data_IF_336284872192
#
_entry.id   IF_336284872192
#
_cell.length_a   1.000
_cell.length_b   1.000
_cell.length_c   1.000
_cell.angle_alpha   90.00
_cell.angle_beta   90.00
_cell.angle_gamma   90.00
#
_symmetry.space_group_name_H-M   'P 1'
#
loop_
_entity.id
_entity.type
_entity.pdbx_description
1 polymer ?
#
# COMPACT_ATOMS: atom_id res chain seq x y z
N UNK A 1 -14.05 -1.12 0.48
CA UNK A 1 -14.23 -0.16 0.76
C UNK A 1 -13.00 0.97 0.59
N UNK A 2 -13.68 2.15 -0.35
CA UNK A 2 -12.49 3.03 -0.73
C UNK A 2 -12.37 4.00 0.26
N UNK A 3 -10.80 3.51 0.73
CA UNK A 3 -10.22 4.86 1.78
C UNK A 3 -9.87 6.03 1.03
N UNK A 4 -10.71 7.38 1.41
CA UNK A 4 -9.62 8.48 1.16
C UNK A 4 -9.03 8.98 2.52
N UNK A 5 -7.98 8.52 2.51
CA UNK A 5 -7.29 8.85 3.54
C UNK A 5 -6.23 9.85 2.97
N UNK A 6 -6.42 11.13 3.79
CA UNK A 6 -5.06 11.99 3.82
C UNK A 6 -4.77 12.04 5.13
N UNK A 7 -3.15 12.32 4.77
CA UNK A 7 -2.12 12.92 6.10
C UNK A 7 -2.94 14.07 6.34
N UNK A 8 -3.29 14.27 7.98
CA UNK A 8 -3.84 15.73 8.63
C UNK A 8 -2.48 16.45 8.41
N UNK A 9 -3.08 17.86 8.81
CA UNK A 9 -1.62 19.03 8.40
C UNK A 9 -0.64 18.76 7.34
N UNK A 10 -0.63 17.90 6.27
CA UNK A 10 -0.19 18.07 5.01
C UNK A 10 -1.06 18.37 3.75
N UNK A 11 -0.44 19.38 3.05
CA UNK A 11 -1.07 19.60 1.54
C UNK A 11 -1.72 18.09 1.02
N UNK A 12 -2.79 17.97 0.21
CA UNK A 12 -2.88 17.46 -0.98
C UNK A 12 -1.83 16.33 -1.22
N UNK A 13 -2.29 15.51 -1.19
CA UNK A 13 -0.77 14.43 -1.98
C UNK A 13 -0.63 14.69 -3.48
N UNK A 14 0.55 14.62 -3.40
CA UNK A 14 1.14 14.93 -5.47
C UNK A 14 0.35 14.18 -5.84
N UNK A 15 0.21 14.10 -7.16
CA UNK A 15 0.02 13.32 -8.14
C UNK A 15 1.27 12.15 -8.67
N UNK A 16 0.57 11.16 -8.74
CA UNK A 16 2.07 10.17 -8.97
C UNK A 16 0.78 9.19 -9.43
N UNK A 17 1.09 8.11 -10.51
CA UNK A 17 0.69 7.09 -11.63
C UNK A 17 -0.07 6.44 -10.53
N UNK A 18 -0.72 5.34 -10.80
CA UNK A 18 -1.27 4.19 -10.34
C UNK A 18 -1.97 3.33 -11.05
N UNK A 19 -1.32 2.03 -10.90
CA UNK A 19 -1.98 0.90 -11.89
C UNK A 19 -2.14 -0.33 -10.69
N UNK A 20 -3.75 -0.55 -11.06
CA UNK A 20 -3.74 -1.48 -9.72
C UNK A 20 -3.73 -3.00 -10.51
N UNK A 21 -3.28 -4.26 -10.38
CA UNK A 21 -2.28 -5.62 -11.23
C UNK A 21 -2.68 -6.24 -10.01
N UNK A 22 -2.68 -7.78 -10.96
CA UNK A 22 -3.25 -8.99 -9.91
C UNK A 22 -1.08 -9.55 -10.15
N UNK A 23 -0.97 -9.67 -9.11
CA UNK A 23 0.39 -10.30 -8.74
C UNK A 23 0.38 -11.67 -7.59
N UNK A 24 0.51 -12.59 -8.47
CA UNK A 24 0.46 -13.79 -7.01
C UNK A 24 -0.62 -14.37 -6.39
N UNK A 25 -1.62 -13.68 -6.98
CA UNK A 25 -3.08 -14.07 -6.63
C UNK A 25 -3.74 -12.97 -5.35
N UNK A 26 -3.10 -11.39 -5.95
CA UNK A 26 -3.18 -9.94 -5.44
C UNK A 26 -3.61 -9.16 -5.55
N UNK A 27 -4.31 -8.57 -5.71
CA UNK A 27 -4.64 -7.21 -6.61
C UNK A 27 -3.72 -6.07 -5.53
N UNK A 28 -2.54 -5.75 -6.74
CA UNK A 28 -1.12 -4.74 -5.74
C UNK A 28 -1.86 -3.20 -6.60
N UNK A 29 -1.46 -2.14 -5.91
CA UNK A 29 -1.61 -0.90 -6.46
C UNK A 29 -0.32 -0.61 -5.89
N UNK A 30 0.23 -0.49 -7.70
CA UNK A 30 1.38 0.17 -7.78
C UNK A 30 1.93 1.68 -8.51
N UNK A 31 2.33 2.39 -7.32
CA UNK A 31 2.69 3.56 -7.68
C UNK A 31 3.82 4.05 -8.34
N UNK A 32 3.73 4.79 -9.47
CA UNK A 32 4.88 5.62 -10.03
C UNK A 32 5.53 4.32 -11.06
N UNK A 33 5.05 3.83 -11.39
CA UNK A 33 5.14 2.75 -12.56
C UNK A 33 5.62 3.72 -14.38
N UNK A 34 4.75 4.61 -14.32
CA UNK A 34 4.65 5.93 -15.18
C UNK A 34 5.89 6.95 -15.46
N UNK A 35 6.31 7.05 -13.77
CA UNK A 35 7.60 7.70 -13.64
C UNK A 35 8.82 7.01 -13.31
N UNK A 36 8.78 5.33 -13.68
CA UNK A 36 10.44 5.19 -13.93
C UNK A 36 11.15 5.59 -15.07
N UNK A 37 12.36 5.82 -14.83
CA UNK A 37 13.06 5.91 -16.37
C UNK A 37 13.11 4.70 -17.03
N UNK A 38 13.10 5.73 -18.72
CA UNK A 38 12.76 4.99 -19.55
C UNK A 38 13.62 3.15 -20.05
N UNK A 39 14.63 3.63 -19.07
CA UNK A 39 15.64 2.70 -19.73
C UNK A 39 15.60 1.48 -19.15
N UNK A 40 15.52 0.26 -19.42
CA UNK A 40 14.79 -0.66 -18.69
C UNK A 40 16.29 -1.27 -17.80
N UNK A 41 17.35 -1.17 -18.23
CA UNK A 41 18.24 -1.50 -17.45
C UNK A 41 18.67 -1.05 -16.08
N UNK A 42 17.83 0.31 -16.18
CA UNK A 42 17.69 1.05 -14.91
C UNK A 42 16.89 -0.02 -13.50
N UNK A 43 17.87 -0.28 -11.97
CA UNK A 43 17.48 -0.90 -11.18
C UNK A 43 16.11 -0.32 -10.88
N UNK A 44 14.89 -1.25 -10.18
CA UNK A 44 13.93 -0.47 -9.27
C UNK A 44 13.94 -1.10 -8.20
N UNK A 45 14.07 -0.18 -7.67
CA UNK A 45 13.28 -0.48 -6.13
C UNK A 45 11.93 -0.61 -5.69
N UNK A 46 11.66 -1.53 -5.24
CA UNK A 46 9.92 -1.90 -4.66
C UNK A 46 10.08 -1.52 -3.35
N UNK A 47 9.31 0.01 -2.61
CA UNK A 47 8.86 -0.49 -1.12
C UNK A 47 6.91 -0.77 -1.00
N UNK A 48 7.38 -2.01 -0.19
CA UNK A 48 5.91 -2.63 -0.07
C UNK A 48 5.45 -1.93 1.32
N UNK A 49 4.35 -1.32 0.81
CA UNK A 49 3.36 -0.39 2.27
C UNK A 49 2.38 -2.02 2.68
N UNK A 50 2.34 -1.93 4.07
CA UNK A 50 1.40 -2.62 4.75
C UNK A 50 0.57 -1.70 5.16
N UNK A 51 -0.75 -1.76 5.26
CA UNK A 51 -1.78 -0.89 5.68
C UNK A 51 -1.93 -1.36 7.20
N UNK A 52 -2.90 -0.53 8.30
CA UNK A 52 -2.70 -0.55 9.91
C UNK A 52 -4.07 -1.75 9.16
N UNK A 53 -4.22 -2.53 10.49
CA UNK A 53 -5.69 -3.24 11.36
C UNK A 53 -6.42 -2.74 10.85
N UNK A 54 -7.71 -2.93 10.05
CA UNK A 54 -8.57 -2.98 9.99
C UNK A 54 -8.98 -2.04 8.85
N UNK A 55 -7.56 -1.93 8.04
CA UNK A 55 -7.91 -1.04 6.85
C UNK A 55 -7.80 -1.43 5.49
N UNK A 56 -7.41 -1.08 4.14
CA UNK A 56 -7.36 -1.29 3.41
C UNK A 56 -5.98 -0.96 2.87
N UNK A 57 -5.62 -1.42 1.36
CA UNK A 57 -4.84 -0.94 0.30
C UNK A 57 -4.49 0.65 0.56
N UNK A 58 -6.18 1.12 0.12
CA UNK A 58 -6.26 2.08 -0.24
C UNK A 58 -5.63 3.15 0.93
N UNK A 59 -5.85 2.86 1.98
CA UNK A 59 -4.96 3.37 2.98
C UNK A 59 -3.42 3.86 2.89
N UNK A 60 -2.74 3.30 1.79
CA UNK A 60 -1.22 3.49 2.02
C UNK A 60 -1.59 4.30 0.94
N UNK A 61 -2.39 4.81 -0.35
CA UNK A 61 -1.97 6.01 -1.01
C UNK A 61 -1.99 7.38 -1.11
N UNK A 62 -1.85 7.56 0.57
CA UNK A 62 -0.83 9.03 0.62
C UNK A 62 0.46 8.97 0.65
N UNK A 63 0.27 8.09 1.73
CA UNK A 63 2.53 7.63 1.85
C UNK A 63 2.58 7.39 0.42
N UNK A 64 2.36 6.68 -0.20
CA UNK A 64 2.53 5.83 -1.55
C UNK A 64 3.12 7.33 -2.54
N UNK A 65 2.12 8.00 -2.59
CA UNK A 65 2.53 9.21 -3.74
C UNK A 65 3.54 10.04 -2.97
N UNK A 66 3.38 10.61 -1.48
CA UNK A 66 4.37 11.37 -1.15
C UNK A 66 5.39 10.73 -0.92
N UNK A 67 5.94 9.68 -0.90
CA UNK A 67 7.17 8.80 -1.21
C UNK A 67 7.77 8.80 -2.37
N UNK A 68 6.96 8.38 -3.56
CA UNK A 68 7.42 8.16 -4.84
C UNK A 68 7.64 9.79 -5.28
N UNK A 69 6.78 10.82 -5.24
CA UNK A 69 7.21 12.30 -5.83
C UNK A 69 8.33 13.44 -4.93
N UNK A 70 8.97 12.48 -3.53
CA UNK A 70 10.44 12.65 -2.73
C UNK A 70 11.03 12.09 -3.93
N UNK A 71 10.91 11.22 -3.48
CA UNK A 71 12.03 10.18 -4.93
C UNK A 71 12.46 10.74 -5.84
N UNK A 72 11.56 11.03 -6.53
CA UNK A 72 11.17 12.05 -8.35
C UNK A 72 12.12 13.36 -8.13
N UNK A 73 11.62 14.16 -7.01
CA UNK A 73 12.40 15.20 -6.76
C UNK A 73 13.83 15.02 -6.34
N UNK A 74 13.96 14.23 -6.06
CA UNK A 74 15.64 13.81 -5.64
C UNK A 74 16.48 12.96 -6.91
N UNK A 75 15.84 12.91 -8.00
CA UNK A 75 16.20 11.39 -8.40
C UNK A 75 17.24 11.80 -9.82
N UNK A 76 17.88 12.85 -9.70
CA UNK A 76 18.90 14.09 -10.66
C UNK A 76 20.23 13.50 -10.19
N UNK A 77 20.61 12.50 -8.89
CA UNK A 77 21.46 11.67 -8.21
C UNK A 77 21.64 10.44 -8.51
N UNK A 78 20.59 9.46 -8.74
CA UNK A 78 20.55 7.82 -7.76
C UNK A 78 20.32 7.08 -9.23
N UNK A 79 20.37 6.85 -10.36
CA UNK A 79 20.21 6.09 -11.49
C UNK A 79 19.69 5.03 -10.97
N UNK A 80 18.55 5.11 -10.60
CA UNK A 80 17.35 3.75 -10.01
C UNK A 80 15.93 4.44 -9.88
N UNK A 81 15.21 3.33 -9.99
CA UNK A 81 13.53 3.97 -10.01
C UNK A 81 12.90 3.23 -8.85
N UNK A 82 11.85 3.59 -8.41
CA UNK A 82 10.95 3.29 -7.18
C UNK A 82 9.38 3.31 -7.27
N UNK A 83 9.06 2.17 -7.09
CA UNK A 83 7.94 2.25 -7.03
C UNK A 83 7.44 2.26 -5.61
N UNK A 84 6.23 2.18 -5.11
CA UNK A 84 5.45 1.80 -3.86
C UNK A 84 3.91 1.09 -4.39
N UNK A 85 4.32 -0.26 -3.51
CA UNK A 85 3.67 -1.46 -3.46
C UNK A 85 2.14 -1.76 -2.03
N UNK A 86 1.37 -1.71 -2.59
CA UNK A 86 0.27 -1.75 -1.64
C UNK A 86 -0.43 -3.15 -2.09
N UNK A 87 -0.90 -3.87 -1.03
CA UNK A 87 -1.89 -5.14 -1.22
C UNK A 87 -2.81 -5.38 0.00
N UNK A 88 -4.01 -5.78 0.05
CA UNK A 88 -4.73 -6.33 1.02
C UNK A 88 -4.38 -6.84 1.72
N UNK A 89 -4.21 -6.92 2.93
CA UNK A 89 -3.47 -7.83 4.18
C UNK A 89 -4.24 -9.60 4.32
N UNK A 90 -3.85 -10.40 4.45
CA UNK A 90 -5.25 -11.53 4.96
C UNK A 90 -6.49 -11.07 5.82
N UNK A 91 -7.60 -11.36 5.01
CA UNK A 91 -9.00 -10.96 6.17
C UNK A 91 -9.24 -9.51 6.18
N UNK A 92 -8.67 -8.36 5.20
CA UNK A 92 -8.54 -7.26 5.33
C UNK A 92 -9.07 -6.77 3.61
N UNK A 93 -10.01 -5.98 3.15
CA UNK A 93 -10.13 -5.13 1.99
C UNK A 93 -11.02 -5.98 1.17
N UNK A 94 -10.51 -6.19 0.18
CA UNK A 94 -10.52 -7.05 -1.07
C UNK A 94 -10.83 -8.69 -0.63
N UNK A 95 -9.79 -9.01 0.14
CA UNK A 95 -9.42 -10.34 0.67
C UNK A 95 -10.29 -10.89 2.25
N UNK A 96 -11.35 -9.55 2.69
CA UNK A 96 -12.18 -10.09 3.72
C UNK A 96 -12.62 -11.48 4.10
N UNK A 97 -12.57 -12.46 4.84
CA UNK A 97 -12.78 -13.47 4.94
C UNK A 97 -13.59 -13.67 5.98
N UNK A 98 -13.52 -13.03 7.16
CA UNK A 98 -14.58 -12.76 8.07
C UNK A 98 -14.47 -11.55 8.89
N UNK A 99 -15.46 -10.97 9.03
CA UNK A 99 -15.51 -9.43 9.86
C UNK A 99 -15.29 -9.67 11.39
N UNK A 100 -16.01 -10.65 11.89
CA UNK A 100 -15.86 -11.36 13.56
C UNK A 100 -14.11 -11.42 13.69
N UNK A 101 -13.27 -12.09 12.73
CA UNK A 101 -11.88 -12.50 13.14
C UNK A 101 -11.08 -11.04 13.11
N UNK A 102 -11.59 -9.93 12.65
CA UNK A 102 -10.97 -8.93 13.09
C UNK A 102 -11.55 -8.27 13.89
N UNK A 103 -12.20 -8.60 14.82
CA UNK A 103 -12.67 -7.80 15.89
C UNK A 103 -11.63 -8.46 17.33
N UNK A 104 -11.72 -7.06 18.24
CA UNK A 104 -10.87 -7.54 19.38
C UNK A 104 -11.82 -8.83 20.63
N UNK A 105 -11.50 -9.08 21.63
CA UNK A 105 -12.01 -10.37 22.46
C UNK A 105 -13.39 -9.50 22.88
N UNK A 106 -13.18 -8.11 23.67
CA UNK A 106 -14.12 -7.35 24.09
C UNK A 106 -15.36 -6.89 22.88
N UNK A 107 -15.04 -7.44 21.92
CA UNK A 107 -16.11 -7.08 20.74
C UNK A 107 -16.39 -8.55 20.27
N UNK A 108 -16.76 -9.60 21.41
CA UNK A 108 -16.80 -10.87 21.19
C UNK A 108 -16.33 -11.95 19.59
N UNK A 109 -14.99 -11.70 19.98
CA UNK A 109 -14.13 -12.66 19.31
C UNK A 109 -13.07 -13.49 20.64
N UNK A 110 -13.64 -14.68 20.48
CA UNK A 110 -12.96 -15.98 21.45
C UNK A 110 -11.59 -15.70 21.07
N UNK A 111 -11.29 -15.97 20.03
CA UNK A 111 -10.32 -16.55 18.76
C UNK A 111 -9.27 -15.14 18.38
N UNK A 112 -9.43 -14.08 19.44
CA UNK A 112 -8.89 -12.82 18.66
C UNK A 112 -7.11 -13.26 19.19
N UNK A 113 -6.63 -13.80 20.30
CA UNK A 113 -5.19 -14.13 19.83
C UNK A 113 -4.85 -14.99 18.69
N UNK A 114 -5.30 -15.95 18.10
CA UNK A 114 -4.94 -16.61 17.07
C UNK A 114 -5.14 -15.88 15.66
N UNK A 115 -6.58 -14.93 15.51
CA UNK A 115 -6.37 -14.10 14.51
C UNK A 115 -5.01 -13.43 14.17
N UNK A 116 -4.68 -12.62 15.23
CA UNK A 116 -3.72 -11.97 15.57
C UNK A 116 -2.48 -12.72 15.19
N UNK A 117 -1.96 -13.88 15.20
CA UNK A 117 -0.93 -14.61 15.15
C UNK A 117 -0.96 -14.50 13.54
N UNK A 118 0.32 -13.50 13.09
CA UNK A 118 0.10 -13.89 11.69
C UNK A 118 0.59 -14.98 11.34
N UNK A 119 0.69 -14.61 9.83
CA UNK A 119 1.66 -15.98 8.61
C UNK A 119 1.86 -14.52 7.93
#
# INVERSE_FOLDING_TARGET
MADSYSTRGLPPAPPVSVQTMPMAGLLVDVYGLDELPPDAATPVTCLWLLHPRTRTRARMADMARRVVHAWLRQQQSRGRGLVALAFDMPNHGSRLVSERANRAWDAGNARHAVDLAGL
#
